data_IF_209198498001
#
_entry.id   IF_209198498001
#
_cell.length_a   1.000
_cell.length_b   1.000
_cell.length_c   1.000
_cell.angle_alpha   90.00
_cell.angle_beta   90.00
_cell.angle_gamma   90.00
#
_symmetry.space_group_name_H-M   'P 1'
#
loop_
_entity.id
_entity.type
_entity.pdbx_description
1 polymer ?
#
# COMPACT_ATOMS: atom_id res chain seq x y z
N UNK A 1 13.77 3.92 0.64
CA UNK A 1 12.76 4.73 1.26
C UNK A 1 12.50 5.91 0.86
N UNK A 2 11.38 6.27 0.73
CA UNK A 2 10.71 7.57 -0.61
C UNK A 2 10.17 7.45 -1.34
N UNK A 3 9.71 6.39 -2.32
CA UNK A 3 9.60 6.40 -3.34
C UNK A 3 7.85 6.52 -2.89
N UNK A 4 7.36 7.99 -3.96
CA UNK A 4 6.11 7.94 -4.15
C UNK A 4 5.11 7.21 -4.84
N UNK A 5 4.09 7.01 -4.52
CA UNK A 5 2.81 5.87 -5.44
C UNK A 5 1.67 6.73 -5.88
N UNK A 6 1.10 5.96 -6.25
CA UNK A 6 -0.48 5.88 -6.58
C UNK A 6 -1.04 4.34 -6.86
N UNK A 7 -2.07 4.19 -5.60
CA UNK A 7 -2.62 2.92 -5.35
C UNK A 7 -4.23 3.04 -6.14
N UNK A 8 -4.72 2.67 -7.12
CA UNK A 8 -6.02 3.16 -7.03
C UNK A 8 -7.24 2.24 -6.06
N UNK A 9 -7.88 3.48 -6.05
CA UNK A 9 -8.74 3.15 -4.79
C UNK A 9 -8.21 3.31 -3.00
N UNK A 10 -7.16 3.74 -2.96
CA UNK A 10 -5.95 4.18 -1.63
C UNK A 10 -5.84 5.45 -1.61
N UNK A 11 -5.08 5.81 -2.98
CA UNK A 11 -4.69 7.28 -3.08
C UNK A 11 -2.91 7.15 -3.22
N UNK A 12 -3.05 8.42 -3.32
CA UNK A 12 -1.49 9.04 -3.16
C UNK A 12 -0.69 8.41 -1.63
N UNK A 13 0.51 7.96 -2.19
CA UNK A 13 0.77 7.67 -0.75
C UNK A 13 2.76 7.63 -0.63
N UNK A 14 3.30 7.31 0.23
CA UNK A 14 4.70 7.49 0.56
C UNK A 14 5.31 5.89 1.03
N UNK A 15 6.09 5.24 0.30
CA UNK A 15 6.51 4.06 0.78
C UNK A 15 7.50 4.10 2.27
N UNK A 16 6.77 4.13 3.10
CA UNK A 16 7.46 4.72 4.78
C UNK A 16 7.51 3.33 5.54
N UNK A 17 7.32 2.14 5.35
CA UNK A 17 7.64 1.41 6.09
C UNK A 17 8.22 -0.06 5.37
N UNK A 18 8.70 -1.10 6.21
CA UNK A 18 9.04 -2.69 5.89
C UNK A 18 8.68 -3.71 6.28
N UNK A 19 7.89 -4.46 6.21
CA UNK A 19 7.91 -5.69 7.28
C UNK A 19 8.20 -7.24 6.28
N UNK A 20 8.90 -8.06 7.13
CA UNK A 20 9.54 -9.04 6.91
C UNK A 20 8.94 -9.91 6.29
N UNK A 21 7.88 -10.04 6.09
CA UNK A 21 6.56 -11.05 5.07
C UNK A 21 5.87 -9.89 4.06
N UNK A 22 6.70 -8.79 3.85
CA UNK A 22 6.31 -7.51 2.44
C UNK A 22 7.59 -8.18 1.48
N UNK A 23 7.47 -8.74 1.25
CA UNK A 23 8.68 -9.49 -0.39
C UNK A 23 8.41 -9.85 -1.59
N UNK A 24 8.86 -9.24 -2.23
CA UNK A 24 8.07 -8.95 -3.86
C UNK A 24 7.59 -7.83 -4.11
N UNK A 25 6.19 -8.12 -4.91
CA UNK A 25 5.07 -7.32 -5.38
C UNK A 25 4.47 -7.45 -4.62
N UNK A 26 4.53 -6.89 -3.31
CA UNK A 26 3.46 -7.29 -1.97
C UNK A 26 3.93 -5.50 -1.34
N UNK A 27 2.94 -5.16 -0.83
CA UNK A 27 2.89 -3.76 -0.16
C UNK A 27 1.51 -4.14 0.98
N UNK A 28 2.01 -3.70 2.16
CA UNK A 28 0.69 -3.47 3.01
C UNK A 28 0.09 -1.52 2.86
N UNK A 29 -1.18 -1.71 3.05
CA UNK A 29 -1.79 -0.35 3.36
C UNK A 29 -2.12 -0.28 4.81
N UNK A 30 -1.12 1.01 4.84
CA UNK A 30 -1.67 1.77 6.73
C UNK A 30 -2.87 2.58 6.69
N UNK A 31 -3.62 1.67 8.06
CA UNK A 31 -5.03 2.51 7.79
C UNK A 31 -5.26 3.00 9.82
N UNK A 32 -5.91 3.78 10.13
CA UNK A 32 -5.91 4.41 11.25
C UNK A 32 -6.91 3.50 11.99
N UNK A 33 -8.26 2.97 11.04
CA UNK A 33 -8.67 1.92 11.77
C UNK A 33 -8.63 0.95 10.61
N UNK A 34 -7.98 -0.38 10.19
CA UNK A 34 -8.14 -1.87 9.73
C UNK A 34 -9.57 -2.23 9.78
N UNK A 35 -10.17 -2.42 10.84
CA UNK A 35 -11.65 -2.87 11.07
C UNK A 35 -12.62 -2.18 9.81
N UNK A 36 -12.77 -0.81 9.56
CA UNK A 36 -13.49 -0.33 9.02
C UNK A 36 -13.34 0.41 7.51
N UNK A 37 -11.60 0.27 7.05
CA UNK A 37 -10.94 0.76 6.03
C UNK A 37 -11.58 0.22 4.58
N UNK A 38 -12.80 -1.14 4.71
CA UNK A 38 -13.40 -1.53 3.69
C UNK A 38 -12.10 -1.87 2.30
N UNK A 39 -10.88 -2.32 2.86
CA UNK A 39 -10.15 -2.56 1.71
C UNK A 39 -10.22 -4.16 1.82
N UNK A 40 -9.53 -5.01 0.73
CA UNK A 40 -9.49 -6.50 0.69
C UNK A 40 -8.45 -6.58 0.13
N UNK A 41 -7.27 -7.64 0.28
CA UNK A 41 -6.50 -7.96 -0.39
C UNK A 41 -6.75 -8.59 -1.95
N UNK A 42 -6.06 -8.07 -2.61
CA UNK A 42 -6.23 -8.10 -4.08
C UNK A 42 -4.96 -7.29 -4.85
N UNK A 43 -5.02 -8.12 -6.23
CA UNK A 43 -3.97 -7.40 -6.97
C UNK A 43 -4.06 -6.33 -8.02
N UNK A 44 -3.56 -5.48 -7.83
CA UNK A 44 -4.00 -4.18 -8.49
C UNK A 44 -2.57 -3.51 -9.37
N UNK A 45 -2.76 -2.71 -10.13
CA UNK A 45 -1.71 -2.16 -10.91
C UNK A 45 -1.30 -0.83 -9.95
N UNK A 46 -0.28 -0.41 -9.68
CA UNK A 46 0.49 0.89 -8.68
C UNK A 46 1.21 1.55 -9.78
N UNK A 47 1.84 2.70 -9.63
CA UNK A 47 2.16 3.80 -10.36
C UNK A 47 3.13 4.13 -9.41
N UNK A 48 4.54 4.01 -9.49
CA UNK A 48 5.99 4.85 -9.01
C UNK A 48 5.59 6.52 -9.70
N UNK A 49 5.82 7.34 -8.59
CA UNK A 49 5.90 8.91 -9.15
C UNK A 49 7.07 9.31 -9.30
#
# INVERSE_FOLDING_TARGET
MRSKVYIPGYGVAVAGDTGGAIKGNIIDLGFDDARTAGWKAQFVDIYLL
#
